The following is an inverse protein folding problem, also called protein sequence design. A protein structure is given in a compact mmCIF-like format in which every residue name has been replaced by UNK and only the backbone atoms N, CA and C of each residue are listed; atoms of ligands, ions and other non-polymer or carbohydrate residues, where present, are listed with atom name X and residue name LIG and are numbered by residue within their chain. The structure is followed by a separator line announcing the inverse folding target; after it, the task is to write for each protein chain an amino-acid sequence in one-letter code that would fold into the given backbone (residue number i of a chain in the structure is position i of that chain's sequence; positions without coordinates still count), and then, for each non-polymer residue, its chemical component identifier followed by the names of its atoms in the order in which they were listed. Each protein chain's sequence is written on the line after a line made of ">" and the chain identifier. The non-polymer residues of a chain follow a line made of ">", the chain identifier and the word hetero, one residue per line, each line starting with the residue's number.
data_IF_650173405411
#
_entry.id   IF_650173405411
#
_cell.length_a   1.000
_cell.length_b   1.000
_cell.length_c   1.000
_cell.angle_alpha   90.00
_cell.angle_beta   90.00
_cell.angle_gamma   90.00
#
_symmetry.space_group_name_H-M   'P 1'
#
loop_
_entity.id
_entity.type
_entity.pdbx_description
1 polymer ?
#
# COMPACT_ATOMS: atom_id res chain seq x y z
N UNK A 1 -16.82 -5.03 -1.00
CA UNK A 1 -15.44 -3.83 -1.12
C UNK A 1 -15.06 -3.84 -2.52
N UNK A 2 -15.69 -2.47 -2.90
CA UNK A 2 -14.68 -2.40 -4.36
C UNK A 2 -13.50 -2.75 -4.59
N UNK A 3 -12.92 -3.53 -5.50
CA UNK A 3 -11.32 -3.65 -5.40
C UNK A 3 -11.03 -2.36 -6.69
N UNK A 4 -10.48 -1.15 -5.64
CA UNK A 4 -10.24 0.13 -6.38
C UNK A 4 -8.69 -0.34 -6.81
N UNK A 5 -8.74 -0.61 -7.70
CA UNK A 5 -7.09 -0.69 -8.39
C UNK A 5 -6.72 0.76 -8.19
N UNK A 6 -5.65 1.04 -7.43
CA UNK A 6 -4.66 2.46 -7.14
C UNK A 6 -4.95 2.73 -8.82
N UNK A 7 -5.36 4.45 -8.67
CA UNK A 7 -5.39 5.02 -9.72
C UNK A 7 -3.91 5.32 -10.32
N UNK A 8 -2.84 5.39 -9.53
CA UNK A 8 -1.59 5.19 -9.86
C UNK A 8 -0.85 3.86 -10.67
N UNK A 9 -1.43 2.87 -10.11
CA UNK A 9 -1.21 0.94 -10.88
C UNK A 9 -2.07 1.30 -12.53
N UNK A 10 -3.53 1.76 -12.67
CA UNK A 10 -4.22 2.00 -13.58
C UNK A 10 -3.19 3.00 -14.56
N UNK A 11 -2.69 4.28 -13.98
CA UNK A 11 -1.50 4.98 -14.88
C UNK A 11 -0.56 4.55 -15.48
N UNK A 12 0.17 3.35 -14.76
CA UNK A 12 1.31 2.76 -14.80
C UNK A 12 0.88 1.90 -15.43
N UNK A 13 -0.36 1.06 -15.33
CA UNK A 13 -0.01 0.10 -17.28
C UNK A 13 -0.57 0.47 -18.07
N UNK A 14 -1.39 1.81 -17.95
CA UNK A 14 -1.61 2.38 -19.71
C UNK A 14 -0.25 2.82 -20.18
N UNK A 15 0.51 3.64 -19.26
CA UNK A 15 2.16 4.05 -19.59
C UNK A 15 2.74 2.90 -20.47
N UNK A 16 2.43 1.59 -19.77
CA UNK A 16 3.16 0.64 -20.07
C UNK A 16 3.00 -0.10 -21.99
N UNK A 17 1.52 -0.08 -21.85
CA UNK A 17 0.67 -0.22 -23.34
C UNK A 17 0.99 1.29 -23.79
N UNK A 18 0.70 2.46 -23.85
CA UNK A 18 1.65 3.49 -24.52
C UNK A 18 2.67 3.50 -25.26
N UNK A 19 3.77 2.80 -24.21
CA UNK A 19 5.08 2.34 -24.97
C UNK A 19 5.48 1.58 -25.58
N UNK A 20 5.13 0.06 -25.17
CA UNK A 20 4.51 -0.61 -26.18
C UNK A 20 4.08 -0.48 -27.70
N UNK A 21 3.08 0.21 -27.77
CA UNK A 21 2.95 0.80 -29.02
C UNK A 21 3.34 1.76 -29.89
N UNK A 22 4.10 2.48 -29.16
CA UNK A 22 5.13 3.65 -29.88
C UNK A 22 6.19 2.51 -29.94
N UNK A 23 6.71 1.58 -29.57
CA UNK A 23 8.14 0.57 -30.11
C UNK A 23 7.22 -0.43 -31.30
N UNK A 24 6.38 -0.50 -30.97
CA UNK A 24 5.62 -1.03 -32.39
C UNK A 24 5.66 -0.43 -33.62
N UNK A 25 4.82 1.01 -33.38
CA UNK A 25 5.33 1.88 -34.33
C UNK A 25 6.73 1.83 -35.11
N UNK A 26 7.51 2.48 -34.28
CA UNK A 26 9.14 2.86 -34.61
C UNK A 26 9.43 0.80 -35.32
N UNK A 27 9.24 0.43 -34.93
CA UNK A 27 9.65 -1.21 -35.60
C UNK A 27 8.91 -1.32 -36.97
N UNK A 28 7.78 -0.68 -37.04
CA UNK A 28 7.04 -1.13 -38.55
C UNK A 28 7.67 0.24 -39.44
N UNK A 29 8.20 1.14 -38.83
CA UNK A 29 8.61 2.08 -39.66
C UNK A 29 10.02 2.23 -40.40
N UNK A 30 10.38 1.69 -41.20
CA UNK A 30 11.89 1.50 -42.18
C UNK A 30 12.88 2.12 -42.19
N UNK A 31 12.53 3.24 -41.74
CA UNK A 31 13.52 4.58 -41.95
C UNK A 31 13.56 5.08 -40.40
N UNK A 32 13.79 4.52 -39.73
CA UNK A 32 13.83 4.77 -38.40
C UNK A 32 15.32 4.19 -38.18
N UNK A 33 16.17 5.12 -38.19
CA UNK A 33 17.71 4.61 -37.97
C UNK A 33 18.11 5.52 -37.26
N UNK A 34 18.13 5.81 -35.74
CA UNK A 34 18.69 6.92 -34.88
C UNK A 34 19.67 6.20 -34.39
N UNK A 35 21.19 7.29 -34.68
CA UNK A 35 22.43 6.81 -33.74
C UNK A 35 22.63 6.67 -32.57
N UNK A 36 21.50 7.53 -31.72
CA UNK A 36 21.79 7.01 -30.10
C UNK A 36 21.42 5.80 -29.80
N UNK A 37 22.06 5.22 -29.24
CA UNK A 37 22.05 3.46 -28.73
C UNK A 37 20.64 3.95 -28.03
N UNK A 38 20.57 4.46 -26.96
CA UNK A 38 19.25 4.49 -26.45
C UNK A 38 17.76 4.66 -26.90
N UNK A 39 18.11 5.36 -28.28
CA UNK A 39 16.90 5.31 -28.96
C UNK A 39 16.39 4.34 -29.99
N UNK A 40 17.66 3.23 -30.30
CA UNK A 40 17.04 2.14 -30.95
C UNK A 40 16.46 1.15 -30.88
N UNK A 41 15.85 0.86 -31.77
CA UNK A 41 14.54 -0.25 -31.37
C UNK A 41 14.50 -1.68 -30.10
N UNK A 42 15.97 -2.01 -30.42
CA UNK A 42 16.56 -3.01 -29.09
C UNK A 42 16.45 -2.45 -27.85
N UNK A 43 16.77 -0.80 -27.92
CA UNK A 43 17.51 -0.74 -26.37
C UNK A 43 15.95 -0.19 -25.81
N UNK A 44 14.94 0.37 -26.64
CA UNK A 44 13.90 0.65 -26.13
C UNK A 44 13.23 -0.34 -25.74
N UNK A 45 13.14 -1.95 -26.31
CA UNK A 45 12.49 -3.24 -25.84
C UNK A 45 12.96 -3.55 -24.67
N UNK A 46 14.11 -3.44 -24.84
CA UNK A 46 15.06 -3.94 -23.10
C UNK A 46 14.45 -2.78 -22.24
N UNK A 47 14.20 -1.15 -22.44
CA UNK A 47 13.54 -0.52 -21.25
C UNK A 47 12.33 -1.08 -21.20
N UNK A 48 11.39 -1.07 -22.35
CA UNK A 48 10.34 -2.02 -22.12
C UNK A 48 9.84 -3.12 -21.21
N UNK A 49 11.22 -3.70 -21.33
CA UNK A 49 11.11 -5.23 -20.27
C UNK A 49 11.40 -4.94 -18.66
N UNK A 50 12.46 -3.99 -18.12
CA UNK A 50 12.74 -3.48 -17.65
C UNK A 50 11.49 -2.86 -16.46
N UNK A 51 10.93 -1.99 -17.19
CA UNK A 51 9.85 -1.40 -16.65
C UNK A 51 8.53 -2.19 -16.71
N UNK A 52 8.15 -3.14 -17.07
CA UNK A 52 7.41 -4.75 -16.78
C UNK A 52 7.87 -5.24 -15.55
N UNK A 53 9.13 -5.41 -15.39
CA UNK A 53 9.66 -6.13 -14.23
C UNK A 53 9.59 -5.23 -12.91
N UNK A 54 9.63 -3.82 -13.22
CA UNK A 54 9.46 -2.75 -12.38
C UNK A 54 7.80 -2.66 -11.19
N UNK A 55 7.50 -2.55 -12.50
CA UNK A 55 5.83 -2.56 -12.49
C UNK A 55 5.11 -3.64 -11.50
N UNK A 56 5.58 -4.81 -12.15
CA UNK A 56 5.30 -6.31 -11.23
C UNK A 56 5.72 -6.30 -9.57
N UNK A 57 7.15 -5.98 -9.73
CA UNK A 57 7.83 -6.17 -8.41
C UNK A 57 6.66 -4.93 -7.42
N UNK A 58 6.16 -4.36 -7.47
CA UNK A 58 5.26 -3.01 -7.45
C UNK A 58 3.91 -3.47 -6.97
N UNK A 59 3.72 -3.95 -7.82
CA UNK A 59 1.94 -5.05 -7.30
C UNK A 59 2.53 -6.16 -6.79
N UNK A 60 3.31 -6.90 -6.57
CA UNK A 60 3.16 -7.70 -5.78
C UNK A 60 3.91 -7.34 -4.34
N UNK A 61 4.85 -6.24 -3.82
CA UNK A 61 4.96 -5.65 -2.94
C UNK A 61 3.78 -4.95 -2.45
N UNK A 62 2.82 -4.21 -3.00
CA UNK A 62 1.58 -3.61 -2.27
C UNK A 62 0.60 -4.93 -2.22
N UNK A 63 0.42 -5.91 -2.48
CA UNK A 63 -0.19 -6.80 -2.37
C UNK A 63 -0.20 -7.22 -0.52
N UNK A 64 1.61 -7.08 -0.38
CA UNK A 64 2.11 -7.90 0.56
C UNK A 64 2.11 -6.87 1.94
N UNK A 65 1.92 -5.70 1.35
CA UNK A 65 1.82 -4.31 1.94
C UNK A 65 -0.01 -4.09 2.62
N UNK A 66 -0.89 -4.38 2.23
CA UNK A 66 -2.06 -3.77 2.45
C UNK A 66 -2.60 -5.65 3.11
N UNK A 67 -2.05 -6.43 2.98
CA UNK A 67 -2.09 -7.84 3.99
C UNK A 67 -1.75 -7.68 5.41
N UNK A 68 -0.63 -7.27 5.45
CA UNK A 68 0.33 -6.63 6.88
C UNK A 68 -0.91 -5.72 7.35
N UNK A 69 -1.24 -4.76 6.69
CA UNK A 69 -2.19 -3.31 7.45
C UNK A 69 -3.16 -4.36 7.54
N UNK A 70 -4.10 -5.28 6.95
CA UNK A 70 -5.32 -5.92 7.41
C UNK A 70 -4.88 -6.60 8.74
N UNK A 71 -4.35 -7.72 8.65
CA UNK A 71 -3.39 -8.14 10.04
C UNK A 71 -3.33 -7.27 11.42
N UNK A 72 -2.73 -6.29 10.92
CA UNK A 72 -2.58 -5.28 11.98
C UNK A 72 -3.74 -4.54 12.54
N UNK A 73 -4.43 -3.94 11.65
CA UNK A 73 -5.58 -3.72 12.06
C UNK A 73 -6.38 -4.78 12.69
N UNK A 74 -6.84 -6.07 12.50
CA UNK A 74 -8.00 -6.78 12.78
C UNK A 74 -6.65 -6.77 14.20
N UNK A 75 -5.55 -7.27 14.65
CA UNK A 75 -4.87 -6.80 16.01
C UNK A 75 -5.49 -6.15 16.71
N UNK A 76 -5.49 -4.73 16.67
CA UNK A 76 -5.19 -3.54 17.03
C UNK A 76 -6.54 -2.93 17.00
N UNK A 77 -7.62 -2.96 16.32
CA UNK A 77 -8.60 -2.37 16.10
C UNK A 77 -9.84 -3.26 15.81
N UNK A 78 -9.74 -4.54 16.16
CA UNK A 78 -11.58 -5.53 15.86
C UNK A 78 -12.40 -5.39 16.67
N UNK A 79 -13.36 -5.60 16.70
CA UNK A 79 -14.52 -4.81 17.54
C UNK A 79 -14.53 -5.57 18.55
N UNK A 80 -14.22 -7.18 18.66
CA UNK A 80 -13.50 -8.29 19.89
C UNK A 80 -12.60 -8.23 20.06
N UNK A 81 -11.66 -7.85 20.87
CA UNK A 81 -10.52 -8.72 21.25
C UNK A 81 -9.28 -7.42 20.51
N UNK A 82 -9.85 -6.31 19.98
CA UNK A 82 -8.38 -5.71 19.34
C UNK A 82 -8.09 -5.10 20.80
N UNK A 83 -6.94 -4.61 21.00
CA UNK A 83 -5.79 -3.85 21.56
C UNK A 83 -6.32 -2.73 22.19
N UNK A 84 -7.18 -1.72 21.02
CA UNK A 84 -7.63 -0.27 21.47
C UNK A 84 -9.20 -0.84 22.65
N UNK A 85 -10.21 -1.53 22.30
CA UNK A 85 -11.46 -2.14 22.70
C UNK A 85 -10.61 -2.62 24.48
N UNK A 86 -9.70 -3.63 24.29
CA UNK A 86 -8.98 -4.11 25.54
C UNK A 86 -8.58 -3.20 26.70
N UNK A 87 -7.64 -2.06 25.89
CA UNK A 87 -7.34 -1.32 26.95
C UNK A 87 -8.30 -0.67 27.35
N UNK A 88 -9.40 -0.27 26.52
CA UNK A 88 -10.72 0.62 27.19
C UNK A 88 -11.15 0.18 28.58
N UNK A 89 -11.46 -1.42 28.13
CA UNK A 89 -11.86 -2.13 29.54
C UNK A 89 -11.01 -2.47 30.67
N UNK A 90 -9.90 -2.88 29.91
CA UNK A 90 -9.04 -2.69 31.31
C UNK A 90 -8.94 -0.99 32.14
N UNK A 91 -8.82 -0.12 31.70
CA UNK A 91 -9.17 1.42 32.52
C UNK A 91 -10.09 1.09 33.35
N UNK A 92 -11.55 0.63 32.40
CA UNK A 92 -12.76 1.05 33.30
C UNK A 92 -12.29 -0.23 34.24
N UNK A 93 -12.00 -1.36 33.93
CA UNK A 93 -11.95 -2.50 35.22
C UNK A 93 -10.82 -1.49 36.42
N UNK A 94 -9.82 -1.24 36.38
CA UNK A 94 -8.87 -0.28 36.67
C UNK A 94 -9.40 0.50 38.02
N UNK A 95 -10.58 1.56 37.32
CA UNK A 95 -11.47 2.30 37.50
C UNK A 95 -12.02 1.97 38.73
N UNK A 96 -12.86 1.02 38.46
CA UNK A 96 -13.85 -0.02 39.02
C UNK A 96 -13.25 -0.49 39.95
N UNK A 97 -12.35 -0.81 40.54
CA UNK A 97 -11.21 -1.90 41.81
C UNK A 97 -10.67 -0.25 42.57
N UNK A 98 -10.32 0.59 41.80
CA UNK A 98 -9.42 1.57 42.73
C UNK A 98 -10.12 3.15 42.89
N UNK A 99 -11.09 2.96 42.37
CA UNK A 99 -11.59 4.45 41.96
C UNK A 99 -11.50 5.75 40.99
N UNK A 100 -12.11 6.52 41.07
CA UNK A 100 -11.82 7.57 39.82
C UNK A 100 -10.49 8.22 40.16
N UNK A 101 -10.12 9.19 41.51
CA UNK A 101 -9.48 9.68 41.60
C UNK A 101 -7.78 8.99 42.37
N UNK A 102 -7.58 7.69 42.06
CA UNK A 102 -7.16 6.85 42.73
C UNK A 102 -5.58 6.88 41.91
N UNK A 103 -4.25 7.30 42.74
CA UNK A 103 -3.17 6.83 41.21
C UNK A 103 -2.99 6.56 40.35
N UNK A 104 -3.55 5.14 40.73
CA UNK A 104 -3.69 4.01 39.48
C UNK A 104 -4.59 4.47 38.33
N UNK A 105 -5.02 4.53 38.41
CA UNK A 105 -5.98 4.90 37.46
C UNK A 105 -6.18 6.09 36.71
N UNK A 106 -5.24 7.25 37.55
CA UNK A 106 -5.00 8.47 36.90
C UNK A 106 -3.68 8.17 35.73
N UNK A 107 -2.77 7.13 36.27
CA UNK A 107 -1.52 6.50 35.70
C UNK A 107 -2.09 6.01 34.10
N UNK A 108 -3.24 4.70 34.30
CA UNK A 108 -3.72 4.68 33.17
C UNK A 108 -4.25 5.21 31.84
N UNK A 109 -5.47 6.30 32.61
CA UNK A 109 -5.98 6.95 31.90
C UNK A 109 -5.42 7.67 30.99
N UNK A 110 -3.84 8.03 31.05
CA UNK A 110 -3.62 9.09 29.92
C UNK A 110 -2.83 8.26 29.48
N UNK A 111 -2.94 7.26 28.81
CA UNK A 111 -2.52 6.64 27.66
C UNK A 111 -3.12 6.74 26.61
N UNK A 112 -3.39 6.90 25.36
CA UNK A 112 -4.13 7.04 24.46
C UNK A 112 -4.41 5.50 23.23
N UNK A 113 -5.42 5.27 23.58
CA UNK A 113 -5.45 4.08 22.41
C UNK A 113 -6.57 4.78 21.41
N UNK A 114 -6.46 4.77 20.48
CA UNK A 114 -7.57 5.03 19.41
C UNK A 114 -7.87 4.17 18.34
N UNK A 115 -9.31 4.10 18.12
CA UNK A 115 -9.64 3.17 17.39
C UNK A 115 -9.36 3.37 15.75
N UNK A 116 -9.11 3.13 14.23
CA UNK A 116 -8.67 3.14 13.34
C UNK A 116 -10.13 4.07 12.80
N UNK A 117 -10.15 5.50 12.67
CA UNK A 117 -11.11 6.39 11.78
C UNK A 117 -11.50 5.38 10.73
N UNK A 118 -12.56 5.10 9.97
CA UNK A 118 -13.00 4.53 9.09
C UNK A 118 -13.07 5.56 8.09
#
# INVERSE_FOLDING_TARGET
>A
EDKTISASQRYGDSLLEHFTKLIELLSAEPTYAPNETDLQVSALIIRLGDLKIANTAVINAYANYNNARITRNAILYSAVGGLAGIAGEVKKYVKSVFGAGSPQFKQVSKLVFKKAKD
#
